data_IF_918751959506
#
_entry.id   IF_918751959506
#
_cell.length_a   1.000
_cell.length_b   1.000
_cell.length_c   1.000
_cell.angle_alpha   90.00
_cell.angle_beta   90.00
_cell.angle_gamma   90.00
#
_symmetry.space_group_name_H-M   'P 1'
#
loop_
_entity.id
_entity.type
_entity.pdbx_description
1 polymer ?
#
# COMPACT_ATOMS: atom_id res chain seq x y z
N UNK A 1 18.81 10.64 -6.89
CA UNK A 1 17.84 10.44 -5.64
C UNK A 1 17.94 10.62 -4.71
N UNK A 2 17.27 11.14 -3.77
CA UNK A 2 18.09 11.43 -2.36
C UNK A 2 17.58 9.91 -1.49
N UNK A 3 18.17 9.39 -0.50
CA UNK A 3 17.43 7.99 -0.07
C UNK A 3 16.20 7.89 0.49
N UNK A 4 15.68 9.19 0.84
CA UNK A 4 14.19 9.89 1.65
C UNK A 4 12.86 8.91 0.21
N UNK A 5 13.65 9.62 -0.98
CA UNK A 5 12.94 8.75 -2.20
C UNK A 5 12.99 7.41 -2.44
N UNK A 6 13.79 7.02 -2.31
CA UNK A 6 14.12 5.35 -2.95
C UNK A 6 13.05 4.70 -1.50
N UNK A 7 13.18 4.75 -0.25
CA UNK A 7 12.87 4.59 0.84
C UNK A 7 11.39 4.79 0.97
N UNK A 8 10.74 5.84 0.29
CA UNK A 8 9.34 6.04 -0.25
C UNK A 8 8.51 4.84 -1.38
N UNK A 9 9.45 5.11 -2.60
CA UNK A 9 9.12 3.65 -3.53
C UNK A 9 9.29 2.22 -3.16
N UNK A 10 10.21 2.25 -2.27
CA UNK A 10 9.91 0.63 -1.80
C UNK A 10 9.43 0.32 -0.72
N UNK A 11 8.91 1.30 0.10
CA UNK A 11 7.53 1.45 0.88
C UNK A 11 6.32 1.42 0.29
N UNK A 12 6.43 1.71 -1.15
CA UNK A 12 4.61 1.76 -1.88
C UNK A 12 4.76 0.37 -2.27
N UNK A 13 6.09 -0.21 -2.93
CA UNK A 13 5.93 -1.67 -3.09
C UNK A 13 5.73 -2.92 -1.61
N UNK A 14 6.39 -2.40 -0.67
CA UNK A 14 5.82 -3.16 0.54
C UNK A 14 4.34 -3.14 0.65
N UNK A 15 3.65 -1.99 0.99
CA UNK A 15 2.61 -1.89 1.30
C UNK A 15 1.76 -2.43 0.59
N UNK A 16 1.91 -2.47 -0.76
CA UNK A 16 0.86 -2.99 -1.65
C UNK A 16 0.77 -4.68 -1.33
N UNK A 17 1.74 -5.57 -1.83
CA UNK A 17 2.48 -6.57 -1.21
C UNK A 17 1.68 -7.16 0.34
N UNK A 18 1.41 -6.04 0.91
CA UNK A 18 0.77 -6.33 2.75
C UNK A 18 -0.72 -6.11 2.32
N UNK A 19 -1.31 -5.24 1.71
CA UNK A 19 -2.79 -5.15 1.48
C UNK A 19 -3.14 -6.06 0.46
N UNK A 20 -2.10 -6.76 -0.64
CA UNK A 20 -2.93 -7.85 -1.05
C UNK A 20 -2.85 -9.30 -0.23
N UNK A 21 -1.82 -9.22 0.76
CA UNK A 21 -1.97 -10.55 1.27
C UNK A 21 -3.10 -10.30 2.67
N UNK A 22 -3.52 -9.36 2.68
CA UNK A 22 -4.84 -8.96 3.87
C UNK A 22 -5.65 -10.50 3.94
N UNK A 23 -6.27 -10.70 2.41
CA UNK A 23 -7.66 -11.84 2.95
C UNK A 23 -6.96 -13.14 3.22
N UNK A 24 -5.68 -13.52 2.23
CA UNK A 24 -5.02 -14.74 2.88
C UNK A 24 -4.24 -14.58 3.94
N UNK A 25 -3.71 -13.53 4.81
CA UNK A 25 -3.23 -13.54 6.17
C UNK A 25 -4.31 -14.09 7.27
N UNK A 26 -5.74 -13.11 6.84
CA UNK A 26 -7.47 -14.13 7.70
C UNK A 26 -7.40 -15.65 7.38
N UNK A 27 -7.60 -15.32 6.24
CA UNK A 27 -7.72 -17.20 6.10
C UNK A 27 -6.38 -18.17 6.75
N UNK A 28 -5.61 -17.57 6.77
CA UNK A 28 -4.48 -18.69 7.32
C UNK A 28 -4.77 -19.03 8.71
N UNK A 29 -5.41 -18.20 9.57
CA UNK A 29 -5.95 -18.38 11.05
C UNK A 29 -6.92 -19.48 10.59
N UNK A 30 -7.34 -19.87 10.25
CA UNK A 30 -8.19 -20.82 10.31
C UNK A 30 -9.78 -20.39 10.30
N UNK A 31 -10.65 -21.42 10.16
CA UNK A 31 -12.03 -20.61 9.74
C UNK A 31 -12.84 -20.85 11.17
N UNK A 32 -12.55 -21.53 12.39
CA UNK A 32 -13.05 -21.43 13.76
C UNK A 32 -12.22 -19.85 14.60
N UNK A 33 -11.12 -18.98 14.16
CA UNK A 33 -10.62 -18.30 14.36
C UNK A 33 -11.05 -17.30 13.91
N UNK A 34 -11.60 -17.21 12.39
CA UNK A 34 -12.07 -15.56 11.84
C UNK A 34 -13.41 -15.71 12.73
N UNK A 35 -13.19 -14.86 13.13
CA UNK A 35 -14.56 -13.83 13.99
C UNK A 35 -14.59 -11.85 13.37
N UNK A 36 -15.79 -11.99 14.18
CA UNK A 36 -15.90 -10.26 13.86
C UNK A 36 -15.03 -9.63 14.08
N UNK A 37 -14.13 -9.80 14.98
CA UNK A 37 -12.69 -8.53 15.87
C UNK A 37 -11.61 -9.37 15.12
N UNK A 38 -11.65 -10.39 14.60
CA UNK A 38 -10.22 -10.40 13.70
C UNK A 38 -10.54 -9.71 12.32
N UNK A 39 -11.82 -10.03 11.70
CA UNK A 39 -12.09 -9.43 10.75
C UNK A 39 -12.25 -7.71 10.40
N UNK A 40 -12.67 -7.17 11.38
CA UNK A 40 -12.46 -5.80 11.91
C UNK A 40 -11.01 -5.08 12.00
N UNK A 41 -10.67 -6.11 13.06
CA UNK A 41 -9.33 -5.82 12.96
C UNK A 41 -7.70 -6.11 11.85
N UNK A 42 -8.31 -6.78 10.83
CA UNK A 42 -7.71 -6.28 9.59
C UNK A 42 -8.18 -5.59 8.55
N UNK A 43 -9.32 -5.15 8.66
CA UNK A 43 -10.00 -3.96 8.30
C UNK A 43 -9.08 -2.98 8.65
N UNK A 44 -9.33 -2.62 9.78
CA UNK A 44 -8.52 -1.19 10.28
C UNK A 44 -6.58 -1.03 10.13
N UNK A 45 -6.26 -2.62 10.21
CA UNK A 45 -5.17 -2.83 9.20
C UNK A 45 -4.67 -2.31 8.29
N UNK A 46 -5.51 -2.67 7.06
CA UNK A 46 -5.74 -2.35 5.66
C UNK A 46 -5.61 -0.78 5.57
N UNK A 47 -6.88 -0.02 6.54
CA UNK A 47 -7.17 1.45 5.73
C UNK A 47 -6.07 2.16 6.46
N UNK A 48 -5.25 1.77 7.57
CA UNK A 48 -3.45 2.55 8.11
C UNK A 48 -2.81 2.28 7.40
N UNK A 49 -2.88 1.06 6.19
CA UNK A 49 -1.70 0.66 5.25
C UNK A 49 -2.10 1.64 3.73
N UNK A 50 -3.57 1.95 3.83
CA UNK A 50 -3.72 2.67 2.69
C UNK A 50 -3.99 4.41 2.96
N UNK A 51 -4.17 4.78 4.09
CA UNK A 51 -3.57 6.02 4.35
C UNK A 51 -2.19 6.42 4.35
N UNK A 52 -1.51 5.32 4.58
CA UNK A 52 -0.12 5.58 4.88
C UNK A 52 0.54 5.63 3.28
N UNK A 53 0.03 4.59 2.17
CA UNK A 53 0.11 5.08 0.68
C UNK A 53 -0.54 5.80 0.44
N UNK A 54 -1.23 6.52 0.86
CA UNK A 54 -1.86 7.95 -0.02
C UNK A 54 -0.84 9.25 0.45
N UNK A 55 -0.17 9.35 1.79
CA UNK A 55 0.47 10.09 2.16
C UNK A 55 1.66 10.22 1.55
N UNK A 56 2.55 8.84 1.40
CA UNK A 56 4.05 8.79 0.49
C UNK A 56 3.54 9.00 -1.08
N UNK A 57 2.71 8.56 -1.38
CA UNK A 57 2.41 8.98 -2.80
C UNK A 57 2.54 10.39 -3.11
N UNK A 58 1.93 11.25 -2.35
CA UNK A 58 1.88 12.93 -1.96
C UNK A 58 3.23 13.19 -2.13
N UNK A 59 4.06 12.54 -0.92
CA UNK A 59 5.31 12.87 -1.32
C UNK A 59 6.06 12.68 -2.21
N UNK A 60 5.82 11.09 -2.50
CA UNK A 60 6.77 11.03 -4.23
C UNK A 60 6.28 12.08 -5.30
N UNK A 61 4.88 12.01 -5.35
CA UNK A 61 4.67 13.37 -6.36
C UNK A 61 5.29 14.59 -5.89
N UNK A 62 5.45 15.36 -4.49
CA UNK A 62 6.04 16.63 -4.57
C UNK A 62 7.48 16.39 -4.27
N UNK A 63 8.26 15.27 -4.78
CA UNK A 63 9.93 14.96 -4.79
C UNK A 63 10.01 15.35 -6.34
N UNK A 64 9.26 14.50 -6.88
CA UNK A 64 9.40 14.39 -8.60
C UNK A 64 8.90 15.88 -9.20
N UNK A 65 8.06 16.38 -9.06
CA UNK A 65 7.41 18.07 -9.28
C UNK A 65 7.06 17.32 -10.98
N UNK A 66 7.42 18.17 -11.76
CA UNK A 66 7.48 17.67 -13.15
C UNK A 66 7.50 16.39 -14.09
N UNK A 67 8.59 16.08 -13.23
CA UNK A 67 8.97 14.44 -13.62
C UNK A 67 7.89 13.44 -12.86
N UNK A 68 7.05 13.84 -12.70
CA UNK A 68 6.07 12.63 -11.95
C UNK A 68 5.86 11.60 -12.93
N UNK A 69 4.39 12.62 -14.11
CA UNK A 69 4.45 11.86 -15.21
C UNK A 69 5.14 11.06 -15.77
N UNK A 70 6.45 11.31 -15.76
CA UNK A 70 7.19 10.10 -16.56
C UNK A 70 8.24 9.51 -15.78
N UNK A 71 8.30 9.54 -14.65
CA UNK A 71 8.63 8.49 -13.56
C UNK A 71 8.42 7.12 -13.86
N UNK A 72 9.26 6.35 -13.73
CA UNK A 72 8.43 4.54 -13.85
C UNK A 72 7.43 4.31 -12.81
N UNK A 73 7.72 5.19 -11.35
CA UNK A 73 6.35 4.60 -10.58
C UNK A 73 5.12 5.64 -11.15
N UNK A 74 4.87 5.99 -11.49
CA UNK A 74 3.69 6.56 -12.40
C UNK A 74 3.19 5.86 -13.34
N UNK A 75 4.38 5.24 -14.16
CA UNK A 75 4.20 4.52 -15.19
C UNK A 75 4.04 2.92 -14.94
N UNK A 76 4.24 2.64 -13.74
CA UNK A 76 4.23 1.12 -13.39
C UNK A 76 2.64 1.04 -12.87
N UNK A 77 1.71 1.72 -12.63
CA UNK A 77 0.64 1.89 -12.03
C UNK A 77 0.15 1.64 -11.01
N UNK A 78 1.41 1.70 -10.09
CA UNK A 78 1.25 0.77 -8.50
C UNK A 78 0.30 1.20 -7.60
N UNK A 79 -0.04 2.70 -7.95
CA UNK A 79 -1.34 3.64 -7.16
C UNK A 79 -2.54 3.14 -7.58
N UNK A 80 -3.03 2.85 -9.17
CA UNK A 80 -3.94 2.56 -9.63
C UNK A 80 -4.12 0.68 -9.17
N UNK A 81 -3.19 0.00 -9.24
CA UNK A 81 -3.24 -1.33 -8.60
C UNK A 81 -3.82 -1.67 -7.31
N UNK A 82 -2.83 -0.76 -6.42
CA UNK A 82 -3.13 -0.88 -5.26
C UNK A 82 -4.34 -0.15 -4.54
N UNK A 83 -5.03 0.64 -5.06
CA UNK A 83 -6.56 1.25 -5.03
C UNK A 83 -7.44 0.21 -5.11
N UNK A 84 -7.17 -0.86 -6.82
CA UNK A 84 -8.25 -1.34 -7.01
C UNK A 84 -8.11 -2.84 -6.24
N UNK A 85 -6.68 -3.15 -5.26
CA UNK A 85 -6.91 -3.75 -4.45
C UNK A 85 -7.04 -4.01 -2.90
N UNK A 86 -7.18 -2.69 -2.43
CA UNK A 86 -7.60 -2.16 -1.61
C UNK A 86 -9.24 -2.65 -1.19
#
# INVERSE_FOLDING_TARGET
MSMDLNALLESQVEIHGRISRSVDNLKKMGSSNINLSAIETRIRIMDQMWTKFESQHDLIRAAFKEKFRDSEYTKSDLFEKTESTY
#
